data_IF_833742003305
#
_entry.id   IF_833742003305
#
_cell.length_a   1.000
_cell.length_b   1.000
_cell.length_c   1.000
_cell.angle_alpha   90.00
_cell.angle_beta   90.00
_cell.angle_gamma   90.00
#
_symmetry.space_group_name_H-M   'P 1'
#
loop_
_entity.id
_entity.type
_entity.pdbx_description
1 polymer ?
#
# COMPACT_ATOMS: atom_id res chain seq x y z
N UNK A 1 -50.15 -53.99 23.62
CA UNK A 1 -49.69 -53.10 25.05
C UNK A 1 -48.34 -52.81 24.16
N UNK A 2 -48.10 -51.53 23.72
CA UNK A 2 -46.60 -50.72 24.12
C UNK A 2 -45.35 -51.32 23.48
N UNK A 3 -44.71 -51.08 22.83
CA UNK A 3 -42.99 -50.42 22.58
C UNK A 3 -42.61 -51.76 22.42
N UNK A 4 -42.04 -52.16 21.69
CA UNK A 4 -40.26 -52.10 21.33
C UNK A 4 -40.24 -53.06 19.69
N UNK A 5 -39.20 -52.04 18.94
CA UNK A 5 -38.63 -53.07 18.22
C UNK A 5 -39.36 -52.54 16.50
N UNK A 6 -38.94 -51.57 15.96
CA UNK A 6 -39.00 -51.20 14.85
C UNK A 6 -37.17 -51.15 14.36
N UNK A 7 -36.82 -52.33 15.31
CA UNK A 7 -34.96 -52.49 14.48
C UNK A 7 -34.92 -53.29 13.15
N UNK A 8 -34.28 -52.45 12.36
CA UNK A 8 -33.85 -52.40 10.75
C UNK A 8 -34.88 -51.67 9.70
N UNK A 9 -34.47 -51.11 9.36
CA UNK A 9 -34.38 -50.22 7.38
C UNK A 9 -33.88 -49.27 7.59
N UNK A 10 -32.34 -49.57 6.75
CA UNK A 10 -31.92 -48.58 5.95
C UNK A 10 -31.16 -47.68 6.68
N UNK A 11 -29.84 -48.17 7.64
CA UNK A 11 -29.02 -47.92 6.69
C UNK A 11 -28.66 -46.76 5.20
N UNK A 12 -28.40 -45.37 5.09
CA UNK A 12 -28.08 -44.65 4.50
C UNK A 12 -29.14 -43.53 4.45
N UNK A 13 -28.88 -42.37 4.72
CA UNK A 13 -28.33 -41.00 4.51
C UNK A 13 -28.08 -40.19 5.33
N UNK A 14 -26.10 -40.50 5.18
CA UNK A 14 -25.27 -39.26 4.76
C UNK A 14 -25.77 -38.25 5.97
N UNK A 15 -24.47 -38.55 7.30
CA UNK A 15 -24.05 -37.25 8.59
C UNK A 15 -22.95 -36.27 6.96
N UNK A 16 -24.24 -35.79 5.77
CA UNK A 16 -23.82 -34.46 5.26
C UNK A 16 -23.65 -33.45 6.07
N UNK A 17 -24.08 -33.41 7.50
CA UNK A 17 -24.41 -31.91 8.08
C UNK A 17 -23.17 -31.37 8.85
N UNK A 18 -21.97 -32.17 9.40
CA UNK A 18 -20.88 -31.48 9.90
C UNK A 18 -19.02 -32.14 9.70
N UNK A 19 -19.05 -31.68 8.50
CA UNK A 19 -18.03 -31.44 7.96
C UNK A 19 -17.42 -30.57 7.01
N UNK A 20 -17.71 -29.47 6.79
CA UNK A 20 -17.12 -28.83 5.64
C UNK A 20 -15.75 -28.66 5.53
N UNK A 21 -15.04 -28.73 5.28
CA UNK A 21 -13.59 -28.38 5.11
C UNK A 21 -13.23 -26.92 4.58
N UNK A 22 -12.68 -26.40 5.91
CA UNK A 22 -12.26 -25.00 5.31
C UNK A 22 -11.22 -25.01 4.26
N UNK A 23 -11.53 -23.98 3.00
CA UNK A 23 -10.78 -24.33 1.87
C UNK A 23 -9.27 -23.65 2.89
N UNK A 24 -8.95 -24.20 2.84
CA UNK A 24 -7.06 -23.97 3.58
C UNK A 24 -6.19 -23.12 2.13
N UNK A 25 -6.33 -21.97 2.34
CA UNK A 25 -5.30 -21.24 1.76
C UNK A 25 -3.98 -21.99 0.93
N UNK A 26 -4.66 -22.26 -0.45
CA UNK A 26 -3.34 -23.29 -1.02
C UNK A 26 -2.41 -22.21 -1.34
N UNK A 27 -1.52 -21.65 -0.81
CA UNK A 27 -0.07 -20.91 -1.15
C UNK A 27 0.43 -22.03 -1.83
N UNK A 28 0.31 -21.63 -3.24
CA UNK A 28 1.30 -22.28 -4.20
C UNK A 28 2.35 -21.71 -4.04
N UNK A 29 2.97 -22.18 -3.60
CA UNK A 29 4.93 -22.53 -3.73
C UNK A 29 5.10 -22.40 -5.28
N UNK A 30 4.73 -21.68 -5.89
CA UNK A 30 5.44 -21.19 -7.34
C UNK A 30 7.04 -21.53 -6.61
N UNK A 31 7.83 -21.40 -7.80
CA UNK A 31 9.13 -21.70 -7.50
C UNK A 31 9.57 -20.09 -7.60
N UNK A 32 10.20 -19.43 -6.83
CA UNK A 32 9.71 -17.98 -7.35
C UNK A 32 10.93 -17.65 -7.76
N UNK A 33 11.48 -17.92 -9.21
CA UNK A 33 13.08 -17.26 -9.85
C UNK A 33 13.33 -15.61 -9.19
N UNK A 34 13.73 -14.86 -8.56
CA UNK A 34 13.82 -13.80 -8.52
C UNK A 34 14.45 -13.14 -9.69
N UNK A 35 13.68 -12.84 -11.07
CA UNK A 35 14.69 -12.52 -12.02
C UNK A 35 14.72 -10.61 -11.92
N UNK A 36 15.74 -10.10 -11.58
CA UNK A 36 16.19 -8.90 -11.94
C UNK A 36 15.71 -8.13 -12.85
N UNK A 37 14.99 -6.91 -12.33
CA UNK A 37 14.33 -5.91 -13.56
C UNK A 37 12.58 -6.18 -13.93
N UNK A 38 12.01 -7.29 -13.09
CA UNK A 38 10.69 -7.16 -13.04
C UNK A 38 10.30 -6.19 -12.45
N UNK A 39 9.00 -5.58 -12.86
CA UNK A 39 8.30 -4.46 -11.90
C UNK A 39 8.46 -4.42 -10.62
N UNK A 40 7.91 -5.33 -10.12
CA UNK A 40 8.06 -6.39 -8.40
C UNK A 40 9.66 -6.51 -7.69
N UNK A 41 10.39 -6.02 -8.42
CA UNK A 41 11.49 -6.46 -8.13
C UNK A 41 12.45 -4.64 -7.88
N UNK A 42 13.41 -4.76 -6.70
CA UNK A 42 13.85 -4.12 -5.91
C UNK A 42 14.74 -3.18 -7.08
N UNK A 43 15.17 -3.71 -7.90
CA UNK A 43 16.43 -2.92 -8.98
C UNK A 43 15.85 -2.44 -10.53
N UNK A 44 14.42 -3.11 -10.36
CA UNK A 44 13.27 -2.56 -11.68
C UNK A 44 13.71 -0.88 -12.06
N UNK A 45 14.03 -0.52 -12.87
CA UNK A 45 14.06 0.91 -13.41
C UNK A 45 12.96 1.56 -13.21
N UNK A 46 11.72 1.18 -13.86
CA UNK A 46 10.41 1.56 -13.78
C UNK A 46 10.06 1.53 -12.53
N UNK A 47 10.41 0.52 -11.88
CA UNK A 47 9.96 1.14 -9.83
C UNK A 47 10.76 1.92 -9.57
N UNK A 48 12.21 1.86 -9.88
CA UNK A 48 13.11 3.01 -9.37
C UNK A 48 12.62 4.57 -9.80
N UNK A 49 12.30 4.59 -10.72
CA UNK A 49 11.51 5.81 -11.62
C UNK A 49 10.56 6.28 -10.57
N UNK A 50 9.71 5.18 -10.41
CA UNK A 50 7.96 5.78 -9.66
C UNK A 50 8.73 5.54 -8.44
N UNK A 51 9.32 5.10 -7.49
CA UNK A 51 9.45 5.57 -6.31
C UNK A 51 10.28 7.22 -6.08
N UNK A 52 11.41 7.59 -6.99
CA UNK A 52 12.36 8.80 -7.14
C UNK A 52 11.11 9.73 -7.38
N UNK A 53 10.38 9.45 -8.59
CA UNK A 53 9.04 10.53 -8.58
C UNK A 53 8.21 11.00 -7.35
N UNK A 54 7.44 10.14 -7.00
CA UNK A 54 6.99 9.91 -5.51
C UNK A 54 8.08 10.57 -4.40
N UNK A 55 9.05 10.43 -3.69
CA UNK A 55 9.97 10.90 -2.95
C UNK A 55 10.66 12.88 -3.13
N UNK A 56 10.61 12.96 -4.56
CA UNK A 56 11.34 13.86 -4.94
C UNK A 56 10.00 14.97 -4.82
N UNK A 57 8.55 14.43 -5.21
CA UNK A 57 7.72 15.09 -5.17
C UNK A 57 7.19 15.74 -3.79
N UNK A 58 7.49 14.49 -3.08
CA UNK A 58 7.15 14.76 -1.21
C UNK A 58 8.19 15.54 -1.31
N UNK A 59 9.42 15.31 -1.10
CA UNK A 59 10.58 16.65 -0.77
C UNK A 59 10.03 17.94 -1.39
N UNK A 60 9.62 18.13 -2.72
CA UNK A 60 9.37 19.40 -3.56
C UNK A 60 8.64 20.38 -3.07
N UNK A 61 7.04 19.56 -2.55
CA UNK A 61 6.10 19.90 -2.13
C UNK A 61 5.89 20.55 -0.03
N UNK A 62 7.43 20.18 0.03
CA UNK A 62 6.97 20.19 1.92
C UNK A 62 8.86 20.59 1.78
N UNK A 63 9.25 21.78 2.10
CA UNK A 63 10.70 22.21 2.51
C UNK A 63 11.00 22.71 3.97
N UNK A 64 12.32 22.52 4.32
CA UNK A 64 12.26 22.61 6.15
C UNK A 64 13.38 23.88 5.42
N UNK A 65 14.09 24.59 4.65
CA UNK A 65 14.53 25.51 4.38
C UNK A 65 14.59 25.77 3.00
N UNK A 66 15.03 27.30 2.85
CA UNK A 66 14.84 28.22 2.03
C UNK A 66 16.18 28.23 1.27
N UNK A 67 17.54 27.78 2.26
CA UNK A 67 18.70 28.13 1.62
C UNK A 67 19.01 28.17 -0.12
N UNK A 68 19.53 28.97 -0.72
CA UNK A 68 19.68 29.04 -2.05
C UNK A 68 18.41 29.49 -2.73
N UNK A 69 17.47 29.89 -2.54
CA UNK A 69 16.12 30.63 -2.93
C UNK A 69 16.29 32.10 -2.79
N UNK A 70 15.55 32.70 -3.56
CA UNK A 70 15.03 33.94 -4.09
C UNK A 70 13.93 34.98 -3.75
N UNK A 71 14.01 35.77 -2.82
CA UNK A 71 12.46 35.64 -2.25
C UNK A 71 11.54 37.03 -3.90
N UNK A 72 10.51 36.39 -3.72
CA UNK A 72 9.54 37.39 -4.59
C UNK A 72 8.05 37.66 -3.82
N UNK A 73 7.90 38.64 -3.40
CA UNK A 73 7.09 39.47 -2.69
C UNK A 73 6.74 38.75 -1.31
N UNK A 74 5.63 38.00 -1.12
CA UNK A 74 5.44 37.17 -0.40
C UNK A 74 5.46 35.80 -0.27
N UNK A 75 6.19 34.86 -0.95
CA UNK A 75 7.18 34.06 -1.85
C UNK A 75 8.60 33.47 -1.81
N UNK A 76 8.90 32.49 -1.73
CA UNK A 76 10.16 32.34 -2.15
C UNK A 76 10.16 31.38 -3.62
N UNK A 77 11.23 31.98 -4.24
CA UNK A 77 11.53 31.73 -5.93
C UNK A 77 12.85 30.54 -5.39
N UNK A 78 12.68 29.41 -5.78
CA UNK A 78 13.44 28.34 -5.67
C UNK A 78 13.56 27.34 -6.88
N UNK A 79 14.09 28.00 -7.97
CA UNK A 79 14.07 27.63 -9.50
C UNK A 79 13.00 27.35 -10.33
N UNK A 80 12.24 28.22 -10.45
CA UNK A 80 11.07 28.31 -11.02
C UNK A 80 9.49 27.15 -9.88
N UNK A 81 9.95 26.98 -8.85
CA UNK A 81 9.14 26.53 -7.68
C UNK A 81 8.47 27.62 -6.82
N UNK A 82 7.61 28.16 -6.72
CA UNK A 82 7.26 28.95 -5.57
C UNK A 82 6.72 28.42 -4.03
N UNK A 83 7.32 28.66 -3.18
CA UNK A 83 6.95 28.75 -2.17
C UNK A 83 6.25 29.53 -0.78
N UNK A 84 5.33 29.24 -0.21
CA UNK A 84 4.61 30.27 0.93
C UNK A 84 5.37 29.38 2.58
N UNK A 85 5.58 30.31 3.62
CA UNK A 85 5.84 29.77 4.70
C UNK A 85 4.73 29.57 5.16
N UNK A 86 4.46 28.36 6.25
CA UNK A 86 3.65 27.97 7.11
C UNK A 86 4.29 27.93 7.82
N UNK A 87 3.52 27.69 9.51
CA UNK A 87 4.25 27.09 10.79
C UNK A 87 2.91 26.11 11.07
N UNK A 88 4.10 24.49 11.00
CA UNK A 88 3.53 23.01 11.54
C UNK A 88 3.72 23.09 12.51
N UNK A 89 3.08 22.83 13.85
CA UNK A 89 3.51 22.12 15.19
C UNK A 89 4.77 23.28 15.83
N UNK A 90 4.37 24.54 15.20
CA UNK A 90 5.44 25.15 15.66
C UNK A 90 6.76 25.78 14.69
N UNK A 91 7.29 24.73 14.01
CA UNK A 91 8.05 24.84 13.04
C UNK A 91 7.91 25.75 11.57
N UNK A 92 8.52 26.44 11.16
CA UNK A 92 8.89 26.81 9.55
C UNK A 92 8.46 25.90 8.79
N UNK A 93 7.63 25.92 7.83
CA UNK A 93 7.21 24.21 6.68
C UNK A 93 7.21 25.66 5.64
N UNK A 94 8.06 25.43 4.59
CA UNK A 94 7.86 25.95 3.79
C UNK A 94 7.14 25.11 2.44
N UNK A 95 5.86 24.97 2.29
CA UNK A 95 4.82 24.58 1.09
C UNK A 95 4.99 25.38 -0.55
N UNK A 96 4.67 24.57 -1.46
CA UNK A 96 4.54 24.62 -2.98
C UNK A 96 3.21 25.62 -3.11
N UNK A 97 3.21 26.78 -4.04
CA UNK A 97 2.24 27.43 -4.08
C UNK A 97 2.41 27.59 -5.82
N UNK A 98 0.84 27.72 -6.71
CA UNK A 98 1.21 28.14 -7.72
C UNK A 98 0.93 29.49 -7.51
N UNK A 99 1.23 30.45 -8.32
CA UNK A 99 1.48 32.23 -8.07
C UNK A 99 -0.02 32.55 -8.86
#
# INVERSE_FOLDING_TARGET
>A
MQRKHCFIWSFAISAAFLFEPLPLLSFGLSTARAEVGRPLTPVSVAGVSRRTARRTSRRVAYRNSISGCAPYRSYYNCGGVYYAPTVQNGVAVYVVVNP
#
